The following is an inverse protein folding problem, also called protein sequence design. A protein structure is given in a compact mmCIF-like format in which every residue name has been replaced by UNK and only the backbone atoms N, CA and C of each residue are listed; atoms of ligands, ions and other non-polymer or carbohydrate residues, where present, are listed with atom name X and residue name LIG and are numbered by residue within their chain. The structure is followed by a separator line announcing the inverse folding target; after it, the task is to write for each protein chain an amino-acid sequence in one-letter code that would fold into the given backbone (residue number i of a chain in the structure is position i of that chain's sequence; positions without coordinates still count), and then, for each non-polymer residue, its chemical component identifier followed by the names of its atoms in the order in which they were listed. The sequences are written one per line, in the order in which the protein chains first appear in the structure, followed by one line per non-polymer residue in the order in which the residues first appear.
data_IF_582700186047
#
_entry.id   IF_582700186047
#
_cell.length_a   1.000
_cell.length_b   1.000
_cell.length_c   1.000
_cell.angle_alpha   90.00
_cell.angle_beta   90.00
_cell.angle_gamma   90.00
#
_symmetry.space_group_name_H-M   'P 1'
#
loop_
_entity.id
_entity.type
_entity.pdbx_description
1 polymer ?
#
# COMPACT_ATOMS: atom_id res chain seq x y z
N UNK A 1 -25.67 -30.60 16.43
CA UNK A 1 -24.72 -29.21 16.69
C UNK A 1 -24.49 -28.33 15.90
N UNK A 2 -25.22 -27.17 15.25
CA UNK A 2 -24.49 -26.14 13.78
C UNK A 2 -23.18 -26.24 15.07
N UNK A 3 -22.11 -26.01 13.92
CA UNK A 3 -20.71 -26.03 13.81
C UNK A 3 -21.08 -24.28 13.46
N UNK A 4 -21.23 -23.34 14.26
CA UNK A 4 -20.79 -22.24 13.99
C UNK A 4 -19.00 -21.72 13.85
N UNK A 5 -19.00 -21.10 13.13
CA UNK A 5 -17.59 -21.16 12.49
C UNK A 5 -17.17 -19.87 12.36
N UNK A 6 -16.27 -19.23 13.17
CA UNK A 6 -16.02 -17.91 13.69
C UNK A 6 -15.20 -17.56 12.57
N UNK A 7 -15.25 -15.92 12.05
CA UNK A 7 -14.66 -15.37 10.84
C UNK A 7 -13.48 -15.54 11.41
N UNK A 8 -11.97 -16.04 11.50
CA UNK A 8 -10.90 -15.55 12.00
C UNK A 8 -9.66 -14.26 11.81
N UNK A 9 -10.57 -13.81 10.49
CA UNK A 9 -9.87 -12.33 10.40
C UNK A 9 -10.57 -11.51 10.67
N UNK A 10 -11.49 -11.08 11.17
CA UNK A 10 -12.02 -9.58 12.33
C UNK A 10 -11.84 -10.44 13.30
N UNK A 11 -11.66 -11.30 14.09
CA UNK A 11 -11.36 -11.70 15.31
C UNK A 11 -10.06 -11.74 15.53
N UNK A 12 -9.06 -11.59 14.77
CA UNK A 12 -7.53 -11.37 14.95
C UNK A 12 -7.50 -9.60 15.01
N UNK A 13 -8.20 -9.40 14.18
CA UNK A 13 -8.04 -7.49 13.86
C UNK A 13 -8.64 -7.28 15.64
N UNK A 14 -9.91 -7.47 15.88
CA UNK A 14 -9.98 -7.31 17.11
C UNK A 14 -9.30 -7.51 18.12
N UNK A 15 -8.67 -8.78 18.37
CA UNK A 15 -7.73 -8.97 19.14
C UNK A 15 -6.35 -8.60 19.59
N UNK A 16 -6.18 -7.72 17.93
CA UNK A 16 -4.62 -6.81 17.82
C UNK A 16 -4.53 -5.81 17.67
N UNK A 17 -6.73 -5.26 18.02
CA UNK A 17 -6.72 -3.65 18.66
C UNK A 17 -6.18 -3.78 19.77
N UNK A 18 -7.06 -4.63 20.53
CA UNK A 18 -7.38 -4.87 21.91
C UNK A 18 -5.26 -4.70 22.67
N UNK A 19 -4.91 -5.61 22.02
CA UNK A 19 -3.53 -5.76 22.62
C UNK A 19 -2.59 -4.34 21.97
N UNK A 20 -2.63 -4.07 21.01
CA UNK A 20 -2.71 -2.38 20.80
C UNK A 20 -2.64 -1.40 21.73
N UNK A 21 -4.33 -1.67 22.14
CA UNK A 21 -4.45 -0.77 23.36
C UNK A 21 -3.90 -0.85 24.88
N UNK A 22 -3.70 -1.74 24.95
CA UNK A 22 -3.24 -2.38 26.17
C UNK A 22 -1.37 -1.82 25.79
N UNK A 23 -0.95 -2.15 24.97
CA UNK A 23 0.31 -1.66 24.73
C UNK A 23 0.81 -0.10 24.89
N UNK A 24 -0.16 0.66 24.35
CA UNK A 24 -0.54 1.96 24.88
C UNK A 24 -0.49 2.39 26.26
N UNK A 25 -1.46 1.41 26.64
CA UNK A 25 -1.71 1.93 28.02
C UNK A 25 -0.14 1.49 29.12
N UNK A 26 1.05 0.16 28.85
CA UNK A 26 2.05 0.23 29.70
C UNK A 26 2.69 0.47 28.80
N UNK A 27 2.68 1.91 28.12
CA UNK A 27 3.73 2.43 27.42
C UNK A 27 4.85 2.09 26.95
N UNK A 28 4.59 0.88 26.13
CA UNK A 28 5.36 0.45 25.03
C UNK A 28 5.38 1.10 23.58
N UNK A 29 3.96 1.36 23.33
CA UNK A 29 3.78 2.46 22.36
C UNK A 29 3.10 3.90 22.69
N UNK A 30 3.57 4.88 21.97
CA UNK A 30 2.78 6.36 22.38
C UNK A 30 1.59 6.65 22.18
N UNK A 31 0.73 8.01 22.97
CA UNK A 31 -0.22 7.92 22.94
C UNK A 31 -0.61 7.97 21.38
N UNK A 32 -1.49 8.02 20.90
CA UNK A 32 -1.87 8.79 19.66
C UNK A 32 -1.96 9.91 18.44
N UNK A 33 -2.06 10.63 20.55
CA UNK A 33 -1.72 12.22 19.83
C UNK A 33 -0.40 12.38 19.80
N UNK A 34 0.42 12.02 20.50
CA UNK A 34 2.14 11.97 20.54
C UNK A 34 3.01 11.05 18.87
N UNK A 35 2.04 10.05 18.78
CA UNK A 35 2.40 9.43 18.12
C UNK A 35 1.98 10.05 16.25
N UNK A 36 1.08 11.30 16.25
CA UNK A 36 0.66 11.68 15.04
C UNK A 36 1.92 13.03 15.07
N UNK A 37 1.98 13.66 16.50
CA UNK A 37 3.60 14.69 16.50
C UNK A 37 4.68 14.43 16.18
N UNK A 38 4.91 13.00 16.51
CA UNK A 38 6.12 12.01 15.84
C UNK A 38 5.91 12.02 14.12
N UNK A 39 5.05 11.47 13.97
CA UNK A 39 4.78 11.37 12.27
C UNK A 39 4.83 12.71 11.65
N UNK A 40 4.13 13.60 12.07
CA UNK A 40 4.31 14.82 11.26
C UNK A 40 5.52 15.62 11.42
N UNK A 41 6.40 14.90 12.66
CA UNK A 41 7.74 16.36 12.82
C UNK A 41 8.86 15.48 11.92
N UNK A 42 8.47 13.98 11.40
CA UNK A 42 9.13 13.36 10.42
C UNK A 42 8.90 13.71 8.93
N UNK A 43 7.44 14.36 9.24
CA UNK A 43 7.15 14.70 7.75
C UNK A 43 7.53 15.87 7.53
N UNK A 44 7.94 17.08 8.08
CA UNK A 44 8.71 17.96 8.44
C UNK A 44 10.17 17.73 7.83
N UNK A 45 10.70 17.04 8.93
CA UNK A 45 12.32 16.88 8.74
C UNK A 45 12.47 16.03 7.14
N UNK A 46 11.56 15.32 6.74
CA UNK A 46 11.81 14.24 5.50
C UNK A 46 11.08 14.33 4.24
N UNK A 47 9.33 14.72 4.53
CA UNK A 47 8.86 15.07 3.57
C UNK A 47 9.04 14.15 2.44
N UNK A 48 8.92 15.28 1.16
CA UNK A 48 9.11 14.86 -0.18
C UNK A 48 10.20 13.53 -0.82
N UNK A 49 11.42 13.30 0.04
CA UNK A 49 12.74 12.87 0.50
C UNK A 49 12.29 11.63 0.95
N UNK A 50 11.89 11.61 2.12
CA UNK A 50 10.90 10.06 2.69
C UNK A 50 10.10 9.29 2.09
N UNK A 51 9.16 10.28 1.38
CA UNK A 51 8.10 9.55 0.25
C UNK A 51 9.08 9.48 -0.94
N UNK A 52 9.74 9.67 -1.33
CA UNK A 52 10.38 9.51 -2.38
C UNK A 52 11.15 7.82 -2.10
N UNK A 53 12.07 7.48 -0.96
CA UNK A 53 12.18 6.43 -0.63
C UNK A 53 11.79 5.25 -0.40
N UNK A 54 10.25 5.85 0.72
CA UNK A 54 9.45 5.03 0.82
C UNK A 54 8.74 4.15 -0.16
N UNK A 55 8.26 5.03 -1.25
CA UNK A 55 7.50 4.78 -2.95
C UNK A 55 8.50 3.67 -3.46
N UNK A 56 9.85 4.28 -3.64
CA UNK A 56 11.04 3.69 -4.00
C UNK A 56 10.96 2.02 -3.53
N UNK A 57 11.26 1.80 -1.96
CA UNK A 57 11.25 0.39 -1.72
C UNK A 57 10.05 -0.14 -1.96
N UNK A 58 8.59 0.29 -1.73
CA UNK A 58 7.13 -0.57 -1.85
C UNK A 58 7.23 -0.83 -3.41
N UNK A 59 7.84 0.35 -3.94
CA UNK A 59 7.55 -0.06 -5.44
C UNK A 59 8.29 -1.34 -6.14
N UNK A 60 9.60 -1.64 -5.17
CA UNK A 60 10.15 -2.88 -5.51
C UNK A 60 9.45 -4.28 -5.52
N UNK A 61 10.06 -5.11 -6.53
CA UNK A 61 9.52 -6.31 -6.55
C UNK A 61 10.08 -7.42 -5.46
N UNK A 62 9.01 -8.11 -4.20
CA UNK A 62 9.59 -8.74 -3.61
C UNK A 62 9.81 -7.90 -2.18
N UNK A 63 10.36 -6.35 -2.27
CA UNK A 63 10.82 -5.88 -0.80
C UNK A 63 9.76 -5.01 -0.30
N UNK A 64 9.02 -4.62 -1.41
CA UNK A 64 7.39 -4.34 -1.16
C UNK A 64 6.44 -4.90 -0.96
N UNK A 65 6.43 -6.34 -0.67
CA UNK A 65 5.35 -7.09 0.15
C UNK A 65 5.99 -6.92 1.49
N UNK A 66 6.42 -6.57 2.26
CA UNK A 66 7.64 -6.59 3.51
C UNK A 66 7.57 -5.06 3.76
N UNK A 67 7.31 -3.91 2.49
CA UNK A 67 7.38 -2.65 3.45
C UNK A 67 6.17 -1.93 3.15
N UNK A 68 5.42 -1.56 3.69
CA UNK A 68 4.14 -1.21 4.15
C UNK A 68 4.48 0.77 3.52
N UNK A 69 4.50 0.90 2.41
CA UNK A 69 5.14 2.57 1.80
C UNK A 69 4.03 3.36 1.75
N UNK A 70 2.94 2.59 1.68
CA UNK A 70 1.38 3.21 0.81
C UNK A 70 1.04 3.60 2.22
N UNK A 71 1.28 3.50 3.13
CA UNK A 71 0.80 4.17 4.58
C UNK A 71 1.64 5.83 5.22
N UNK A 72 2.81 5.52 4.27
CA UNK A 72 4.04 6.41 4.51
C UNK A 72 3.22 7.99 3.44
N UNK A 73 3.08 7.13 1.77
CA UNK A 73 2.13 8.20 1.32
C UNK A 73 0.82 8.83 1.59
N UNK A 74 0.27 8.13 2.33
CA UNK A 74 -1.36 8.57 2.95
C UNK A 74 -0.67 9.79 3.78
N UNK A 75 -0.06 9.24 5.20
CA UNK A 75 0.44 10.60 6.39
C UNK A 75 1.10 12.02 4.97
N UNK A 76 1.99 11.41 4.08
CA UNK A 76 2.23 12.47 3.58
C UNK A 76 1.54 13.62 3.19
N UNK A 77 0.46 12.59 2.28
CA UNK A 77 -0.28 13.74 1.82
C UNK A 77 -1.95 14.12 3.31
N UNK A 78 -1.61 13.57 4.02
CA UNK A 78 -2.74 13.87 5.22
C UNK A 78 -2.03 15.27 6.19
N UNK A 79 -0.60 15.17 5.94
CA UNK A 79 0.50 16.23 6.88
C UNK A 79 0.67 17.20 5.97
N UNK A 80 -0.16 17.01 4.49
CA UNK A 80 0.28 18.40 3.75
C UNK A 80 -0.25 19.82 3.92
N UNK A 81 -0.12 20.91 3.44
CA UNK A 81 -1.15 21.79 3.25
C UNK A 81 -2.21 22.34 3.12
N UNK A 82 -2.53 21.32 1.87
CA UNK A 82 -3.98 21.10 1.33
C UNK A 82 -3.64 21.83 -0.06
N UNK A 83 -2.63 22.44 -0.71
CA UNK A 83 -2.77 23.31 -1.91
C UNK A 83 -2.68 22.60 -2.82
N UNK A 84 -3.01 22.85 -3.71
CA UNK A 84 -2.81 21.87 -5.56
C UNK A 84 -1.46 21.91 -5.85
N UNK A 85 -0.84 22.23 -5.72
CA UNK A 85 1.06 22.45 -5.77
C UNK A 85 1.94 21.43 -4.86
N UNK A 86 1.13 21.13 -3.63
CA UNK A 86 1.56 20.00 -2.69
C UNK A 86 1.19 18.65 -2.81
N UNK A 87 0.01 18.78 -3.79
CA UNK A 87 -0.49 17.49 -4.37
C UNK A 87 -0.16 16.58 -5.60
N UNK A 88 0.04 17.91 -6.50
CA UNK A 88 1.11 18.11 -7.60
C UNK A 88 3.10 17.51 -7.19
N UNK A 89 2.95 17.86 -6.23
CA UNK A 89 4.92 17.87 -5.68
C UNK A 89 4.64 16.34 -5.55
N UNK A 90 3.80 15.89 -4.46
CA UNK A 90 3.95 14.35 -4.03
C UNK A 90 3.83 13.49 -5.16
N UNK A 91 2.38 13.65 -6.28
CA UNK A 91 2.03 12.41 -7.28
C UNK A 91 3.92 12.48 -8.34
N UNK A 92 4.10 13.94 -8.59
CA UNK A 92 5.52 13.55 -9.24
C UNK A 92 6.47 13.10 -8.67
N UNK A 93 6.73 13.31 -7.29
CA UNK A 93 7.81 12.57 -6.47
C UNK A 93 6.89 10.96 -6.31
N UNK A 94 6.36 10.59 -6.28
CA UNK A 94 6.05 9.16 -6.45
C UNK A 94 6.21 8.23 -7.73
N UNK A 95 5.79 9.24 -8.73
CA UNK A 95 5.79 8.99 -10.46
C UNK A 95 7.17 8.73 -10.25
N UNK A 96 8.45 9.52 -10.06
CA UNK A 96 10.12 9.65 -10.30
C UNK A 96 10.38 8.18 -9.53
N UNK A 97 9.67 8.38 -8.29
CA UNK A 97 10.33 7.11 -7.90
C UNK A 97 9.85 5.96 -8.65
N UNK A 98 8.88 5.26 -8.57
CA UNK A 98 8.29 4.07 -9.24
C UNK A 98 8.64 4.48 -10.85
N UNK A 99 9.25 5.19 -11.61
CA UNK A 99 10.45 5.10 -13.13
C UNK A 99 11.46 4.96 -12.52
N UNK A 100 12.31 4.49 -11.33
CA UNK A 100 13.52 3.69 -10.73
C UNK A 100 13.45 2.97 -10.68
N UNK A 101 12.16 2.70 -9.80
CA UNK A 101 11.50 0.87 -9.47
C UNK A 101 11.29 0.58 -10.74
N UNK A 102 10.51 0.87 -11.93
CA UNK A 102 10.32 0.17 -13.20
C UNK A 102 11.22 -0.57 -13.48
N UNK A 103 12.89 0.53 -13.94
CA UNK A 103 13.61 0.29 -14.24
C UNK A 103 14.37 -1.07 -13.51
N UNK A 104 14.60 -1.21 -12.65
CA UNK A 104 15.21 -1.57 -11.49
C UNK A 104 14.47 -2.72 -11.62
N UNK A 105 13.08 -3.21 -11.66
CA UNK A 105 12.35 -4.52 -11.68
C UNK A 105 12.14 -4.88 -13.24
N UNK A 106 12.68 -4.27 -14.04
CA UNK A 106 12.51 -4.77 -15.53
C UNK A 106 13.92 -5.11 -15.59
N UNK A 107 15.08 -4.50 -15.14
CA UNK A 107 16.41 -5.02 -15.51
C UNK A 107 16.59 -6.38 -14.58
N UNK A 108 16.15 -6.73 -13.25
CA UNK A 108 15.76 -7.81 -12.45
C UNK A 108 15.12 -9.00 -13.20
N UNK A 109 14.03 -8.63 -14.04
CA UNK A 109 13.41 -9.53 -14.84
C UNK A 109 14.48 -10.47 -15.47
N UNK A 110 14.83 -9.36 -16.36
CA UNK A 110 15.48 -9.60 -17.42
C UNK A 110 17.14 -10.27 -16.99
N UNK A 111 17.73 -10.21 -16.14
CA UNK A 111 18.58 -10.88 -15.92
C UNK A 111 18.44 -12.11 -15.02
N UNK A 112 17.39 -12.46 -14.79
CA UNK A 112 16.50 -13.77 -14.44
C UNK A 112 16.48 -14.86 -15.52
N UNK A 113 16.26 -14.50 -16.89
CA UNK A 113 15.93 -15.00 -17.95
C UNK A 113 17.15 -15.29 -18.49
N UNK A 114 18.13 -14.69 -17.85
CA UNK A 114 19.84 -14.83 -18.69
C UNK A 114 20.55 -15.98 -18.42
N UNK A 115 19.83 -16.09 -17.23
CA UNK A 115 20.67 -17.28 -16.25
C UNK A 115 19.81 -18.54 -16.52
N UNK A 116 18.41 -18.50 -16.59
CA UNK A 116 17.62 -19.95 -16.40
C UNK A 116 16.69 -19.62 -17.63
N UNK A 117 17.00 -20.11 -18.72
CA UNK A 117 16.22 -20.91 -19.87
C UNK A 117 15.11 -21.63 -19.40
N UNK A 118 15.45 -22.79 -18.50
CA UNK A 118 15.15 -23.91 -18.26
C UNK A 118 13.60 -23.71 -17.17
N UNK A 119 13.57 -23.22 -16.53
CA UNK A 119 12.07 -22.67 -15.39
C UNK A 119 11.27 -21.83 -15.80
N UNK A 120 11.44 -21.70 -17.53
CA UNK A 120 10.40 -20.67 -18.61
C UNK A 120 9.08 -21.21 -18.26
N UNK A 121 8.79 -22.44 -17.87
CA UNK A 121 7.64 -22.82 -17.92
C UNK A 121 6.89 -22.69 -16.89
N UNK A 122 7.51 -23.09 -15.74
CA UNK A 122 6.54 -23.42 -13.93
C UNK A 122 6.86 -21.90 -13.62
N UNK A 123 7.61 -21.39 -14.09
CA UNK A 123 7.26 -19.67 -13.29
C UNK A 123 6.56 -18.78 -14.05
N UNK A 124 5.92 -19.30 -15.49
CA UNK A 124 4.81 -18.48 -15.98
C UNK A 124 4.16 -19.54 -15.83
N UNK A 125 3.33 -20.25 -15.08
CA UNK A 125 2.40 -21.26 -15.28
C UNK A 125 1.84 -20.99 -13.32
N UNK A 126 2.92 -20.70 -12.47
CA UNK A 126 2.50 -19.71 -11.57
C UNK A 126 2.00 -18.65 -10.99
N UNK A 127 2.42 -17.80 -12.20
CA UNK A 127 2.33 -16.59 -11.65
C UNK A 127 1.49 -15.91 -12.86
N UNK A 128 -0.36 -16.16 -13.42
CA UNK A 128 -1.11 -15.57 -13.53
C UNK A 128 -1.00 -13.99 -12.58
N UNK A 129 -0.19 -13.25 -12.86
CA UNK A 129 -0.16 -12.06 -12.47
C UNK A 129 -0.39 -11.15 -13.20
N UNK A 130 -1.45 -10.15 -13.46
CA UNK A 130 -2.11 -9.06 -14.03
C UNK A 130 -1.44 -9.09 -15.25
N UNK A 131 -1.42 -9.52 -16.38
CA UNK A 131 -1.80 -9.29 -18.05
C UNK A 131 -1.53 -7.59 -18.20
N UNK A 132 -2.56 -7.17 -17.57
CA UNK A 132 -3.55 -6.15 -17.73
C UNK A 132 -2.48 -4.56 -17.20
N UNK A 133 -2.18 -3.83 -17.70
CA UNK A 133 -1.33 -2.27 -16.99
C UNK A 133 -2.41 -1.95 -15.61
N UNK A 134 -3.29 -1.76 -16.14
CA UNK A 134 -5.00 -0.61 -15.25
C UNK A 134 -4.90 -1.77 -14.23
N UNK A 135 -4.94 -2.96 -14.10
CA UNK A 135 -5.01 -3.91 -12.51
C UNK A 135 -3.91 -3.35 -11.92
N UNK A 136 -2.67 -2.97 -12.59
CA UNK A 136 -1.33 -3.80 -12.06
C UNK A 136 -1.50 -1.68 -11.26
N UNK A 137 -1.43 -1.07 -12.29
CA UNK A 137 -1.52 0.21 -11.79
C UNK A 137 -2.62 0.88 -10.17
N UNK A 138 -3.47 0.04 -10.00
CA UNK A 138 -4.07 0.17 -8.61
C UNK A 138 -3.29 -0.03 -7.68
N UNK A 139 -2.03 -1.10 -7.24
CA UNK A 139 -1.09 -0.95 -6.17
C UNK A 139 0.35 -1.15 -6.64
N UNK A 140 1.53 -0.37 -6.19
CA UNK A 140 2.74 -1.03 -6.31
C UNK A 140 3.46 -1.77 -6.41
N UNK A 141 3.00 -3.03 -5.25
CA UNK A 141 3.39 -4.37 -5.38
C UNK A 141 2.58 -4.56 -7.08
N UNK A 142 2.10 -4.59 -7.57
CA UNK A 142 0.84 -5.30 -8.52
C UNK A 142 1.64 -4.68 -9.99
N UNK A 143 1.94 -3.06 -9.65
CA UNK A 143 2.99 -2.17 -10.93
C UNK A 143 4.52 -3.27 -10.56
N UNK A 144 4.67 -3.73 -9.63
CA UNK A 144 6.28 -3.89 -9.24
C UNK A 144 6.43 -5.15 -10.32
N UNK A 145 5.59 -5.95 -10.09
CA UNK A 145 5.47 -7.40 -10.66
C UNK A 145 5.05 -7.37 -12.38
N UNK A 146 4.40 -6.08 -12.83
CA UNK A 146 4.08 -6.06 -14.20
C UNK A 146 5.56 -5.28 -14.57
N UNK A 147 5.84 -4.57 -14.35
CA UNK A 147 7.61 -4.39 -15.07
C UNK A 147 8.87 -5.65 -15.24
N UNK A 148 8.57 -5.95 -13.62
CA UNK A 148 9.53 -7.08 -13.76
C UNK A 148 8.86 -8.42 -14.40
N UNK A 149 8.15 -8.50 -15.14
CA UNK A 149 7.40 -9.62 -16.46
C UNK A 149 7.25 -8.82 -17.26
N UNK A 150 7.47 -7.41 -17.88
CA UNK A 150 8.00 -6.97 -19.13
C UNK A 150 9.44 -6.69 -18.92
N UNK A 151 10.46 -7.13 -18.03
CA UNK A 151 11.80 -7.60 -18.27
C UNK A 151 12.13 -9.05 -18.98
N UNK A 152 10.75 -9.98 -17.80
CA UNK A 152 11.15 -11.48 -18.64
C UNK A 152 10.60 -11.25 -20.10
N UNK A 153 9.70 -10.65 -20.09
CA UNK A 153 9.41 -10.92 -21.83
C UNK A 153 10.46 -9.83 -22.59
N UNK A 154 11.24 -9.30 -22.61
CA UNK A 154 12.06 -8.30 -23.11
C UNK A 154 11.74 -7.64 -24.03
N UNK A 155 10.23 -7.51 -23.29
CA UNK A 155 9.71 -5.43 -23.90
C UNK A 155 10.35 -4.43 -24.04
N UNK A 156 10.24 -3.62 -25.17
CA UNK A 156 10.77 -2.04 -24.94
C UNK A 156 10.69 -1.24 -24.00
N UNK A 157 11.94 -0.73 -23.46
CA UNK A 157 12.49 -0.46 -21.89
C UNK A 157 11.73 0.83 -22.23
N UNK A 158 11.06 1.33 -23.29
CA UNK A 158 10.72 2.98 -23.12
C UNK A 158 9.09 3.03 -22.38
N UNK A 159 8.38 1.79 -22.58
CA UNK A 159 7.16 1.48 -21.49
C UNK A 159 7.22 1.69 -20.16
N UNK A 160 8.28 1.24 -19.79
CA UNK A 160 8.70 0.97 -18.49
C UNK A 160 9.09 2.69 -17.52
N UNK A 161 9.47 3.49 -18.69
CA UNK A 161 10.04 4.80 -17.90
C UNK A 161 8.30 5.80 -18.08
N UNK A 162 8.03 5.83 -18.93
CA UNK A 162 6.74 6.83 -19.44
C UNK A 162 5.70 6.41 -18.64
N UNK A 163 5.31 4.70 -18.39
CA UNK A 163 3.68 4.56 -18.00
C UNK A 163 4.14 5.38 -16.18
N UNK A 164 4.94 5.30 -15.31
CA UNK A 164 4.44 5.84 -14.15
C UNK A 164 4.46 7.38 -13.70
N UNK A 165 4.93 7.77 -15.38
CA UNK A 165 4.98 9.47 -14.99
C UNK A 165 2.97 9.65 -15.89
N UNK A 166 2.95 8.64 -16.72
CA UNK A 166 1.30 8.65 -17.24
C UNK A 166 0.23 8.68 -16.04
N UNK A 167 0.74 7.84 -14.61
CA UNK A 167 0.06 7.97 -13.31
C UNK A 167 0.33 8.94 -12.66
N UNK A 168 0.68 10.71 -13.62
CA UNK A 168 0.61 11.65 -12.40
C UNK A 168 -0.48 11.95 -11.74
N UNK A 169 -1.41 12.29 -12.78
CA UNK A 169 -2.99 12.76 -13.39
C UNK A 169 -3.71 12.13 -12.05
N UNK A 170 -3.26 10.75 -11.78
CA UNK A 170 -4.56 9.66 -11.00
C UNK A 170 -3.54 9.63 -9.29
N UNK A 171 -2.32 10.01 -9.60
CA UNK A 171 -1.58 10.20 -7.89
C UNK A 171 -2.10 11.58 -7.14
N UNK A 172 -2.27 11.90 -8.06
CA UNK A 172 -2.77 13.83 -8.03
C UNK A 172 -4.12 13.70 -7.30
N UNK A 173 -5.53 12.85 -7.95
CA UNK A 173 -6.45 12.97 -7.77
C UNK A 173 -6.61 12.16 -6.45
N UNK A 174 -6.09 10.94 -6.21
CA UNK A 174 -5.83 10.60 -5.24
C UNK A 174 -5.50 11.04 -3.88
N UNK A 175 -4.22 11.86 -4.04
CA UNK A 175 -3.88 13.00 -2.85
C UNK A 175 -4.84 13.80 -2.72
N UNK A 176 -5.84 14.32 -3.25
CA UNK A 176 -6.36 15.44 -3.39
C UNK A 176 -7.58 14.58 -2.78
N UNK A 177 -8.51 13.90 -3.09
CA UNK A 177 -9.53 12.66 -2.45
C UNK A 177 -8.96 12.40 -0.87
N UNK A 178 -7.94 11.86 -0.60
CA UNK A 178 -7.56 10.74 0.78
C UNK A 178 -7.30 12.30 1.20
N UNK A 179 -6.69 13.93 1.22
CA UNK A 179 -6.78 15.23 1.92
C UNK A 179 -8.44 15.45 2.17
N UNK A 180 -9.01 15.07 1.40
CA UNK A 180 -10.79 15.62 1.58
C UNK A 180 -11.25 14.45 3.22
N UNK A 181 -10.86 13.51 2.88
CA UNK A 181 -11.15 12.75 3.99
C UNK A 181 -10.40 12.90 5.26
N UNK A 182 -9.26 13.24 4.97
CA UNK A 182 -8.47 13.65 6.39
C UNK A 182 -8.98 14.04 7.87
N UNK A 183 -10.29 14.77 7.68
CA UNK A 183 -10.83 15.15 9.33
C UNK A 183 -11.52 13.99 9.53
N UNK A 184 -12.39 13.03 8.78
CA UNK A 184 -12.40 11.36 8.76
C UNK A 184 -11.69 10.56 9.57
N UNK A 185 -10.09 10.58 8.98
CA UNK A 185 -9.32 10.04 9.07
C UNK A 185 -9.03 10.11 10.95
N UNK A 186 -8.52 11.39 10.61
CA UNK A 186 -7.58 11.89 12.02
C UNK A 186 -8.39 11.56 13.43
N UNK A 187 -9.87 11.74 13.21
CA UNK A 187 -11.08 11.64 14.11
C UNK A 187 -11.41 10.42 14.40
N UNK A 188 -11.30 9.48 13.22
CA UNK A 188 -11.04 8.04 13.49
C UNK A 188 -10.15 7.48 14.68
N UNK A 189 -8.67 8.03 14.07
CA UNK A 189 -7.33 7.35 14.87
C UNK A 189 -7.62 7.95 16.41
N UNK A 190 -8.13 9.61 16.46
CA UNK A 190 -8.50 9.83 17.75
C UNK A 190 -9.42 8.83 19.17
N UNK A 191 -10.29 8.51 18.45
CA UNK A 191 -11.69 8.20 19.19
C UNK A 191 -11.32 6.68 18.71
N UNK A 192 -10.85 5.71 20.16
CA UNK A 192 -10.97 4.39 19.83
C UNK A 192 -12.16 3.75 19.70
N UNK A 193 -13.48 4.27 20.29
CA UNK A 193 -14.44 3.99 19.73
C UNK A 193 -14.94 3.63 18.25
N UNK A 194 -14.78 4.38 17.82
CA UNK A 194 -15.06 4.11 15.95
C UNK A 194 -14.52 3.16 15.55
N UNK A 195 -12.86 2.96 15.48
CA UNK A 195 -12.51 1.37 15.67
C UNK A 195 -13.18 0.44 15.63
N UNK A 196 -12.96 0.29 17.06
CA UNK A 196 -13.76 -0.67 17.83
C UNK A 196 -15.09 -0.96 17.36
N UNK A 197 -16.03 0.24 16.89
CA UNK A 197 -17.52 -0.18 16.15
C UNK A 197 -17.36 -0.64 15.00
N UNK A 198 -16.26 -0.20 13.80
CA UNK A 198 -16.47 -0.84 12.52
C UNK A 198 -15.87 -2.36 12.52
N UNK A 199 -15.07 -2.36 13.74
CA UNK A 199 -14.35 -3.70 13.90
C UNK A 199 -15.70 -4.89 14.01
N UNK A 200 -16.23 -4.12 15.14
CA UNK A 200 -17.43 -5.32 15.44
C UNK A 200 -18.48 -5.47 14.83
N UNK A 201 -18.95 -4.68 13.78
CA UNK A 201 -20.07 -4.71 12.59
C UNK A 201 -19.61 -5.32 11.66
N UNK A 202 -17.97 -5.10 11.69
CA UNK A 202 -17.29 -5.97 10.29
C UNK A 202 -17.49 -7.83 11.15
N UNK A 203 -17.28 -7.92 12.41
CA UNK A 203 -16.79 -9.00 12.67
C UNK A 203 -18.53 -9.96 12.62
N UNK A 204 -19.29 -9.01 13.17
CA UNK A 204 -20.61 -9.62 12.86
C UNK A 204 -21.41 -9.93 11.67
N UNK A 205 -21.09 -8.46 10.61
CA UNK A 205 -21.37 -9.39 8.95
C UNK A 205 -20.89 -10.11 8.84
N UNK A 206 -19.34 -10.56 8.79
CA UNK A 206 -18.58 -11.96 8.53
C UNK A 206 -19.11 -13.03 9.18
N UNK A 207 -19.75 -13.29 10.77
CA UNK A 207 -20.21 -13.89 10.97
C UNK A 207 -21.66 -14.36 10.55
N UNK A 208 -22.23 -13.47 10.08
CA UNK A 208 -23.59 -13.64 9.32
C UNK A 208 -23.62 -14.05 8.00
N UNK A 209 -22.76 -13.38 6.70
CA UNK A 209 -22.12 -14.55 5.95
C UNK A 209 -21.73 -15.59 5.53
N UNK A 210 -20.40 -15.98 7.17
CA UNK A 210 -19.96 -17.50 6.88
C UNK A 210 -20.92 -18.21 7.23
N UNK A 211 -22.03 -17.82 8.49
CA UNK A 211 -22.74 -19.38 8.46
C UNK A 211 -24.10 -18.98 7.59
N UNK A 212 -24.57 -18.12 6.46
CA UNK A 212 -25.49 -18.07 6.01
C UNK A 212 -25.37 -18.88 4.68
N UNK A 213 -24.17 -19.21 3.68
CA UNK A 213 -23.19 -19.36 2.96
C UNK A 213 -23.11 -21.33 2.97
N UNK A 214 -23.98 -21.56 3.67
CA UNK A 214 -24.01 -23.20 4.77
C UNK A 214 -25.20 -24.26 5.15
N UNK A 215 -26.50 -23.20 4.48
CA UNK A 215 -27.53 -23.27 4.55
C UNK A 215 -28.41 -23.91 3.15
#
# INVERSE_FOLDING_TARGET
MMKFKIPLLPLSAIVFYFLAVIFVQIGIFPQPDEAIKILENLYTSYGLIGLFVAAFFEGLVYVGLYFAGSFIILFVVLFSDGKLISFLSISVVVALALSLVSLVNYVLGRYIISKNLREKKELEKERKISSGLVLSALHPNSLAFYFFNLGLKKESPWKVIFIPLILIPYGFLLAYLFYQLKPILTKGAETPYILVTVLVIWFIIALILKNKNEI
#
